data_IF_756248975342
#
_entry.id   IF_756248975342
#
_cell.length_a   1.000
_cell.length_b   1.000
_cell.length_c   1.000
_cell.angle_alpha   90.00
_cell.angle_beta   90.00
_cell.angle_gamma   90.00
#
_symmetry.space_group_name_H-M   'P 1'
#
loop_
_entity.id
_entity.type
_entity.pdbx_description
1 polymer ?
#
# COMPACT_ATOMS: atom_id res chain seq x y z
N UNK A 1 -21.11 -13.17 13.51
CA UNK A 1 -20.69 -12.06 14.35
C UNK A 1 -20.10 -11.47 12.35
N UNK A 2 -20.95 -10.43 11.78
CA UNK A 2 -20.39 -10.52 10.58
C UNK A 2 -20.23 -8.64 10.83
N UNK A 3 -18.41 -8.50 11.62
CA UNK A 3 -18.10 -6.86 11.69
C UNK A 3 -17.59 -6.26 9.93
N UNK A 4 -18.16 -5.25 9.60
CA UNK A 4 -17.37 -4.64 8.84
C UNK A 4 -16.06 -4.57 9.06
N UNK A 5 -15.56 -4.72 10.03
CA UNK A 5 -14.37 -4.47 10.14
C UNK A 5 -13.39 -5.93 10.08
N UNK A 6 -13.85 -6.84 10.42
CA UNK A 6 -13.34 -8.13 9.82
C UNK A 6 -13.79 -8.33 8.19
N UNK A 7 -14.55 -8.28 7.84
CA UNK A 7 -14.82 -7.81 6.02
C UNK A 7 -13.80 -6.95 5.45
N UNK A 8 -12.97 -5.92 6.13
CA UNK A 8 -11.74 -5.02 5.96
C UNK A 8 -10.64 -5.69 6.04
N UNK A 9 -10.37 -6.35 7.14
CA UNK A 9 -8.80 -7.15 7.49
C UNK A 9 -9.12 -8.07 6.86
N UNK A 10 -10.06 -8.91 6.46
CA UNK A 10 -9.78 -10.00 5.03
C UNK A 10 -9.60 -9.70 4.06
N UNK A 11 -10.17 -8.45 3.44
CA UNK A 11 -10.02 -7.34 2.04
C UNK A 11 -8.57 -7.35 2.39
N UNK A 12 -7.83 -6.52 3.01
CA UNK A 12 -6.45 -6.36 3.77
C UNK A 12 -5.77 -7.61 3.78
N UNK A 13 -5.83 -8.93 4.16
CA UNK A 13 -4.84 -9.98 3.82
C UNK A 13 -5.15 -10.78 2.35
N UNK A 14 -5.97 -10.09 1.88
CA UNK A 14 -6.49 -10.84 0.46
C UNK A 14 -5.39 -9.79 -0.56
N UNK A 15 -4.84 -8.71 -0.27
CA UNK A 15 -4.50 -7.60 -1.40
C UNK A 15 -3.53 -7.66 -1.09
N UNK A 16 -2.71 -8.18 0.27
CA UNK A 16 -1.57 -7.60 0.98
C UNK A 16 -0.30 -7.76 -0.31
N UNK A 17 -0.54 -9.48 -0.36
CA UNK A 17 0.49 -10.25 -1.62
C UNK A 17 0.78 -9.21 -2.74
N UNK A 18 -0.21 -8.38 -3.38
CA UNK A 18 0.06 -8.02 -4.87
C UNK A 18 0.36 -6.59 -4.53
N UNK A 19 0.33 -5.58 -3.56
CA UNK A 19 0.91 -4.88 -2.57
C UNK A 19 2.22 -5.03 -3.11
N UNK A 20 2.75 -6.01 -2.13
CA UNK A 20 4.33 -6.57 -1.69
C UNK A 20 4.45 -7.30 -2.88
N UNK A 21 3.98 -7.33 -3.66
CA UNK A 21 4.49 -8.25 -5.41
C UNK A 21 5.88 -7.48 -6.09
N UNK A 22 6.35 -6.67 -5.55
CA UNK A 22 7.28 -5.53 -6.52
C UNK A 22 8.58 -5.45 -5.03
N UNK A 23 10.17 -5.77 -5.46
CA UNK A 23 10.79 -4.95 -4.54
C UNK A 23 11.02 -3.67 -3.66
N UNK A 24 10.14 -2.64 -4.41
CA UNK A 24 10.35 -1.65 -4.34
C UNK A 24 9.81 -1.05 -2.82
N UNK A 25 8.80 -1.56 -2.49
CA UNK A 25 7.99 -1.52 -1.52
C UNK A 25 8.53 -2.51 0.12
N UNK A 26 8.21 -1.61 1.25
CA UNK A 26 8.05 -2.55 2.17
C UNK A 26 7.16 -1.66 3.45
N UNK A 27 6.46 -2.63 3.96
CA UNK A 27 5.41 -2.78 5.08
C UNK A 27 6.05 -1.82 6.07
N UNK A 28 5.54 -0.73 6.75
CA UNK A 28 5.85 0.48 7.86
C UNK A 28 4.51 0.34 8.78
N UNK A 29 4.85 1.59 9.54
CA UNK A 29 3.63 2.18 10.09
C UNK A 29 2.32 1.03 11.12
N UNK A 30 1.99 1.66 11.80
CA UNK A 30 0.68 0.58 12.92
C UNK A 30 0.59 -0.47 12.32
N UNK A 31 0.24 -1.12 11.09
CA UNK A 31 -0.06 -2.41 10.34
C UNK A 31 1.11 -2.55 11.32
N UNK A 32 2.21 -2.65 10.48
CA UNK A 32 3.44 -3.45 10.02
C UNK A 32 3.81 -4.13 12.26
N UNK A 33 3.17 -3.34 13.05
CA UNK A 33 3.37 -3.30 14.11
C UNK A 33 2.65 -4.00 14.72
N UNK A 34 1.18 -3.91 14.40
CA UNK A 34 -0.30 -5.19 14.46
C UNK A 34 0.28 -6.05 14.15
N UNK A 35 0.52 -6.71 13.07
CA UNK A 35 0.46 -7.68 12.12
C UNK A 35 1.62 -8.78 12.75
N UNK A 36 2.97 -7.88 13.21
CA UNK A 36 4.22 -8.82 12.81
C UNK A 36 5.05 -8.45 14.23
N UNK A 37 4.72 -7.46 15.32
CA UNK A 37 5.70 -6.78 16.85
C UNK A 37 5.02 -7.07 17.06
N UNK A 38 3.62 -6.87 17.83
CA UNK A 38 2.82 -6.65 19.09
C UNK A 38 1.65 -7.36 18.59
N UNK A 39 0.84 -8.06 19.49
CA UNK A 39 -0.23 -8.54 19.54
C UNK A 39 -1.24 -7.36 20.50
N UNK A 40 -1.87 -6.07 19.63
CA UNK A 40 -2.31 -5.01 20.14
C UNK A 40 -4.20 -4.97 19.72
N UNK A 41 -4.79 -4.77 20.76
CA UNK A 41 -6.29 -4.79 21.13
C UNK A 41 -6.95 -3.17 20.20
N UNK A 42 -6.46 -3.65 18.89
CA UNK A 42 -6.84 -2.97 18.36
C UNK A 42 -6.71 -3.62 16.34
N UNK A 43 -7.73 -3.17 15.24
CA UNK A 43 -7.65 -3.72 14.20
C UNK A 43 -7.09 -2.21 13.42
N UNK A 44 -5.82 -2.42 12.50
CA UNK A 44 -4.78 -1.93 11.61
C UNK A 44 -5.17 -1.92 10.23
N UNK A 45 -6.50 -1.51 9.71
CA UNK A 45 -6.72 -2.12 8.20
C UNK A 45 -6.09 -1.16 7.12
N UNK A 46 -5.06 -0.12 7.20
CA UNK A 46 -4.06 0.33 6.12
C UNK A 46 -3.03 0.12 6.32
N UNK A 47 -2.36 0.22 4.80
CA UNK A 47 -1.43 -0.48 4.29
C UNK A 47 -0.44 0.63 4.24
N UNK A 48 0.72 0.87 4.92
CA UNK A 48 1.13 1.49 4.73
C UNK A 48 2.55 1.26 3.98
N UNK A 49 2.86 1.87 3.28
CA UNK A 49 4.19 1.12 2.48
C UNK A 49 5.16 2.32 2.49
N UNK A 50 6.55 2.02 2.38
CA UNK A 50 7.83 3.03 1.76
C UNK A 50 8.93 2.26 1.16
N UNK A 51 8.98 3.40 0.27
CA UNK A 51 10.07 3.34 -0.38
C UNK A 51 11.32 2.11 0.05
N UNK A 52 11.93 1.18 -0.39
CA UNK A 52 13.07 0.78 0.40
C UNK A 52 14.34 1.22 -0.57
N UNK A 53 14.65 1.69 -1.58
CA UNK A 53 15.65 1.80 -2.32
C UNK A 53 15.81 3.70 -1.36
N UNK A 54 17.09 4.32 -1.31
CA UNK A 54 17.25 5.52 -1.03
C UNK A 54 17.99 6.34 -2.45
N UNK A 55 18.19 5.29 -3.68
CA UNK A 55 18.90 5.37 -5.01
C UNK A 55 17.64 7.07 -5.31
N UNK A 56 16.84 6.46 -5.74
CA UNK A 56 16.14 7.46 -6.71
C UNK A 56 15.67 8.40 -6.71
N UNK A 57 15.87 9.72 -7.49
CA UNK A 57 15.51 11.22 -6.47
C UNK A 57 14.17 11.22 -6.50
N UNK A 58 13.32 11.98 -6.08
CA UNK A 58 12.31 12.53 -6.17
C UNK A 58 11.37 12.13 -7.12
N UNK A 59 11.56 12.61 -8.14
CA UNK A 59 10.74 12.52 -9.62
C UNK A 59 10.67 10.85 -10.24
N UNK A 60 11.85 10.28 -9.78
CA UNK A 60 11.83 8.91 -10.38
C UNK A 60 11.40 7.75 -9.52
N UNK A 61 11.82 8.52 -8.08
CA UNK A 61 10.82 7.66 -6.92
C UNK A 61 9.08 8.11 -6.94
N UNK A 62 8.65 8.97 -7.54
CA UNK A 62 7.44 9.13 -7.83
C UNK A 62 6.42 8.43 -9.01
N UNK A 63 7.77 8.11 -9.95
CA UNK A 63 7.54 7.37 -11.15
C UNK A 63 7.27 5.66 -10.59
N UNK A 64 7.94 5.39 -9.93
CA UNK A 64 8.36 3.89 -9.84
C UNK A 64 6.90 3.97 -9.09
N UNK A 65 6.89 4.77 -7.66
CA UNK A 65 5.44 4.69 -7.07
C UNK A 65 3.95 4.38 -7.84
N UNK A 66 3.67 5.34 -9.17
CA UNK A 66 2.44 5.15 -9.70
C UNK A 66 2.68 3.71 -10.44
N UNK A 67 3.91 3.38 -11.31
CA UNK A 67 4.01 2.36 -11.75
C UNK A 67 3.59 1.63 -10.85
N UNK A 68 4.19 1.23 -9.72
CA UNK A 68 3.71 0.45 -9.20
C UNK A 68 2.46 -0.17 -8.15
N UNK A 69 2.09 1.03 -8.08
CA UNK A 69 0.43 1.25 -7.76
C UNK A 69 -0.55 1.04 -8.96
N UNK A 70 -0.12 1.05 -10.24
CA UNK A 70 -0.92 0.70 -11.76
C UNK A 70 -1.19 -0.61 -11.90
N UNK A 71 0.54 -1.19 -11.16
CA UNK A 71 0.75 -2.45 -11.43
C UNK A 71 -0.49 -3.58 -10.13
N UNK A 72 -0.07 -3.06 -9.07
CA UNK A 72 -1.10 -3.54 -7.90
C UNK A 72 -2.42 -3.83 -8.00
N UNK A 73 -2.87 -2.50 -9.05
CA UNK A 73 -4.36 -1.92 -9.57
C UNK A 73 -4.99 -3.27 -10.29
N UNK A 74 -4.03 -3.66 -11.29
CA UNK A 74 -4.29 -4.44 -12.21
C UNK A 74 -4.49 -5.90 -11.74
N UNK A 75 -3.66 -6.32 -10.85
CA UNK A 75 -3.89 -7.19 -10.07
C UNK A 75 -4.69 -7.62 -9.26
N UNK A 76 -5.39 -6.56 -8.50
CA UNK A 76 -6.54 -6.52 -7.91
C UNK A 76 -7.92 -6.34 -8.69
N UNK A 77 -7.24 -5.75 -9.88
CA UNK A 77 -9.13 -5.97 -11.12
C UNK A 77 -9.00 -7.24 -11.67
N UNK A 78 -8.02 -7.80 -11.59
CA UNK A 78 -8.14 -9.62 -12.43
C UNK A 78 -8.78 -9.61 -11.22
N UNK A 79 -8.52 -9.81 -9.55
CA UNK A 79 -9.47 -10.87 -9.26
C UNK A 79 -10.48 -10.22 -8.41
N UNK A 80 -11.34 -9.13 -9.24
CA UNK A 80 -12.51 -8.89 -9.44
C UNK A 80 -12.76 -7.76 -8.42
N UNK A 81 -11.84 -6.50 -7.87
CA UNK A 81 -11.91 -5.96 -7.03
C UNK A 81 -12.10 -4.62 -7.86
N UNK A 82 -13.50 -3.56 -6.97
CA UNK A 82 -13.03 -1.95 -8.09
C UNK A 82 -12.05 -1.40 -6.89
N UNK A 83 -11.35 -0.63 -8.09
CA UNK A 83 -10.13 0.04 -7.38
C UNK A 83 -10.13 1.31 -7.49
N UNK A 84 -9.82 2.43 -7.13
CA UNK A 84 -9.68 3.45 -7.61
C UNK A 84 -8.08 4.22 -7.19
N UNK A 85 -7.49 5.00 -7.84
CA UNK A 85 -5.97 5.47 -7.50
C UNK A 85 -6.36 7.06 -7.26
N UNK A 86 -5.96 7.77 -6.47
CA UNK A 86 -5.25 9.19 -6.49
C UNK A 86 -3.86 9.03 -6.80
N UNK A 87 -3.56 9.32 -8.02
CA UNK A 87 -1.95 9.65 -8.18
C UNK A 87 -1.28 10.17 -7.18
N UNK A 88 -0.07 9.43 -6.93
CA UNK A 88 1.20 10.32 -6.36
C UNK A 88 1.74 11.43 -6.59
N UNK A 89 1.00 12.65 -6.64
CA UNK A 89 1.21 13.69 -6.81
C UNK A 89 1.82 14.19 -5.90
N UNK A 90 3.37 14.32 -5.59
CA UNK A 90 4.48 14.65 -4.11
C UNK A 90 3.66 16.27 -4.15
N UNK A 91 3.63 16.33 -2.85
CA UNK A 91 3.12 17.58 -1.85
C UNK A 91 4.28 18.70 -1.97
N UNK A 92 5.48 18.69 -2.92
CA UNK A 92 6.39 19.89 -3.36
C UNK A 92 6.49 19.34 -4.60
N UNK A 93 5.49 20.35 -5.70
CA UNK A 93 5.91 20.95 -7.05
C UNK A 93 5.83 22.20 -6.44
N UNK A 94 7.96 22.37 -6.69
CA UNK A 94 8.30 23.89 -7.04
C UNK A 94 7.61 24.69 -7.68
N UNK A 95 7.34 25.74 -6.82
CA UNK A 95 7.51 26.65 -7.89
C UNK A 95 8.02 27.32 -8.96
N UNK A 96 8.07 26.96 -10.03
CA UNK A 96 9.53 27.56 -10.73
C UNK A 96 8.46 28.60 -12.18
#
# INVERSE_FOLDING_TARGET
>A
MNDPYLNTARLMLAIAPDVFDTPHFAMKGGTAINMFVQDLPRLSVDIDVVMRSHVPDRSEALEIINTELARAKQAFEQQGYHVAIAGASGRNRAMT
#
